data_IF_252497981889
#
_entry.id   IF_252497981889
#
_cell.length_a   1.000
_cell.length_b   1.000
_cell.length_c   1.000
_cell.angle_alpha   90.00
_cell.angle_beta   90.00
_cell.angle_gamma   90.00
#
_symmetry.space_group_name_H-M   'P 1'
#
loop_
_entity.id
_entity.type
_entity.pdbx_description
1 polymer ?
#
# COMPACT_ATOMS: atom_id res chain seq x y z
N UNK A 1 -20.20 7.50 11.27
CA UNK A 1 -19.52 8.43 10.32
C UNK A 1 -19.96 8.00 8.69
N UNK A 2 -20.03 8.92 8.08
CA UNK A 2 -19.81 8.45 6.30
C UNK A 2 -18.48 8.72 6.20
N UNK A 3 -17.60 8.06 5.60
CA UNK A 3 -16.25 7.73 5.11
C UNK A 3 -16.02 7.53 3.80
N UNK A 4 -14.86 8.69 3.14
CA UNK A 4 -15.00 8.27 1.68
C UNK A 4 -13.49 7.06 1.74
N UNK A 5 -13.03 6.55 1.35
CA UNK A 5 -12.28 5.90 0.74
C UNK A 5 -11.70 5.75 -0.44
N UNK A 6 -10.32 6.53 -0.50
CA UNK A 6 -10.20 6.53 -2.11
C UNK A 6 -8.59 5.95 -1.98
N UNK A 7 -8.40 5.64 -3.29
CA UNK A 7 -7.16 4.36 -3.71
C UNK A 7 -7.10 4.74 -5.60
N UNK A 8 -5.91 4.79 -5.77
CA UNK A 8 -5.10 5.39 -7.02
C UNK A 8 -5.54 4.11 -7.89
N UNK A 9 -5.36 2.93 -7.41
CA UNK A 9 -5.78 1.69 -8.39
C UNK A 9 -7.14 0.90 -8.87
N UNK A 10 -7.17 0.54 -9.91
CA UNK A 10 -8.65 0.79 -10.43
C UNK A 10 -9.42 -0.40 -10.25
N UNK A 11 -10.63 -0.46 -10.55
CA UNK A 11 -11.70 -1.78 -9.94
C UNK A 11 -10.78 -3.03 -10.66
N UNK A 12 -10.54 -2.94 -11.70
CA UNK A 12 -10.16 -4.26 -12.13
C UNK A 12 -8.53 -4.74 -11.97
N UNK A 13 -7.89 -3.88 -11.45
CA UNK A 13 -6.30 -4.10 -10.68
C UNK A 13 -6.36 -4.73 -9.37
N UNK A 14 -6.02 -6.25 -9.08
CA UNK A 14 -5.69 -6.40 -7.56
C UNK A 14 -4.36 -6.21 -7.44
N UNK A 15 -3.79 -5.30 -7.00
CA UNK A 15 -2.56 -4.81 -6.74
C UNK A 15 -2.31 -4.45 -5.03
N UNK A 16 -1.54 -4.24 -4.41
CA UNK A 16 -1.39 -3.86 -3.00
C UNK A 16 -2.50 -2.99 -2.37
N UNK A 17 -2.56 -1.91 -3.39
CA UNK A 17 -3.21 -0.72 -3.17
C UNK A 17 -4.77 -1.09 -2.64
N UNK A 18 -4.92 -1.72 -3.74
CA UNK A 18 -6.45 -2.18 -4.09
C UNK A 18 -6.86 -3.32 -3.29
N UNK A 19 -6.11 -4.13 -2.89
CA UNK A 19 -6.15 -5.07 -1.56
C UNK A 19 -6.55 -4.84 -0.29
N UNK A 20 -5.61 -3.40 0.12
CA UNK A 20 -5.63 -2.85 0.95
C UNK A 20 -7.06 -1.88 1.48
N UNK A 21 -7.40 -1.26 0.31
CA UNK A 21 -8.60 -0.83 0.35
C UNK A 21 -9.90 -1.02 0.63
N UNK A 22 -10.48 -2.73 -0.36
CA UNK A 22 -11.20 -3.40 0.10
C UNK A 22 -11.46 -4.08 1.45
N UNK A 23 -9.93 -4.36 2.30
CA UNK A 23 -10.05 -4.84 3.14
C UNK A 23 -10.56 -4.09 4.42
N UNK A 24 -9.63 -2.87 4.25
CA UNK A 24 -10.04 -1.23 5.12
C UNK A 24 -11.72 -1.06 5.16
N UNK A 25 -12.44 -0.76 3.93
CA UNK A 25 -13.40 -0.77 3.53
C UNK A 25 -14.40 -2.02 4.78
N UNK A 26 -13.98 -3.37 4.16
CA UNK A 26 -15.12 -4.20 5.26
C UNK A 26 -14.26 -4.07 6.71
N UNK A 27 -13.40 -4.06 7.09
CA UNK A 27 -13.01 -3.31 8.42
C UNK A 27 -13.91 -2.24 9.20
N UNK A 28 -13.76 -1.15 8.19
CA UNK A 28 -14.78 0.09 8.97
C UNK A 28 -15.74 -0.63 8.60
N UNK A 29 -17.01 -0.75 7.58
CA UNK A 29 -18.02 -1.03 7.41
C UNK A 29 -18.41 -1.91 9.03
N UNK A 30 -17.95 -3.08 9.30
CA UNK A 30 -17.83 -4.05 10.27
C UNK A 30 -17.92 -3.24 11.72
N UNK A 31 -17.01 -1.78 11.86
CA UNK A 31 -16.80 -0.91 13.03
C UNK A 31 -18.36 -0.16 12.77
N UNK A 32 -19.32 0.09 12.10
CA UNK A 32 -20.49 0.78 12.00
C UNK A 32 -20.37 2.10 11.01
N UNK A 33 -19.39 2.10 10.83
CA UNK A 33 -19.30 2.96 9.44
C UNK A 33 -19.93 2.81 8.08
N UNK A 34 -20.37 3.94 7.51
CA UNK A 34 -20.89 4.21 6.28
C UNK A 34 -19.51 4.06 5.30
N UNK A 35 -18.45 3.30 4.56
CA UNK A 35 -17.54 3.28 3.85
C UNK A 35 -18.25 3.36 2.26
N UNK A 36 -17.14 4.55 1.76
CA UNK A 36 -17.33 4.23 -0.21
C UNK A 36 -16.12 4.46 -0.99
N UNK A 37 -15.46 3.64 -1.39
CA UNK A 37 -14.67 3.28 -2.13
C UNK A 37 -14.67 4.03 -3.45
N UNK A 38 -13.45 5.15 -3.09
CA UNK A 38 -13.40 5.63 -4.75
C UNK A 38 -11.89 5.62 -5.44
N UNK A 39 -11.93 5.71 -6.55
CA UNK A 39 -10.90 5.94 -6.96
C UNK A 39 -10.12 7.88 -7.14
N UNK A 40 -11.44 8.66 -6.69
CA UNK A 40 -10.83 10.12 -6.74
C UNK A 40 -12.04 10.47 -5.63
N UNK A 41 -11.68 11.41 -4.85
CA UNK A 41 -12.54 12.17 -4.15
C UNK A 41 -13.77 12.68 -4.80
N UNK A 42 -14.66 12.37 -4.17
CA UNK A 42 -16.12 12.67 -5.28
C UNK A 42 -16.55 14.36 -5.07
N UNK A 43 -15.73 14.84 -4.24
CA UNK A 43 -16.34 16.52 -4.02
C UNK A 43 -17.53 17.00 -2.90
N UNK A 44 -17.86 15.20 -3.00
CA UNK A 44 -19.02 15.44 -1.87
C UNK A 44 -18.81 15.72 -0.36
N UNK A 45 -19.16 16.36 0.76
CA UNK A 45 -19.02 16.71 1.89
C UNK A 45 -19.01 14.96 2.06
N UNK A 46 -18.29 14.75 3.40
CA UNK A 46 -17.92 13.26 4.12
C UNK A 46 -17.46 14.03 5.57
N UNK A 47 -17.58 12.59 6.42
CA UNK A 47 -17.01 12.91 8.17
C UNK A 47 -15.35 12.57 7.83
N UNK A 48 -14.93 11.74 6.65
CA UNK A 48 -13.54 11.63 7.09
C UNK A 48 -13.10 11.83 5.39
N UNK A 49 -12.21 11.74 5.13
CA UNK A 49 -11.56 10.88 3.80
C UNK A 49 -10.20 10.36 4.15
N UNK A 50 -10.21 9.28 4.14
CA UNK A 50 -9.05 7.84 3.95
C UNK A 50 -8.48 7.90 2.42
N UNK A 51 -7.16 8.38 2.48
CA UNK A 51 -6.23 8.29 1.22
C UNK A 51 -5.23 7.12 0.92
N UNK A 52 -4.98 6.55 0.10
CA UNK A 52 -3.98 5.57 0.01
C UNK A 52 -3.07 5.96 -1.14
N UNK A 53 -2.21 6.35 -0.65
CA UNK A 53 -0.92 6.36 -1.57
C UNK A 53 -0.86 8.31 -1.91
N UNK A 54 0.39 8.47 -0.72
CA UNK A 54 0.20 10.12 -0.64
C UNK A 54 0.09 11.06 -2.50
N UNK A 55 1.02 10.32 -2.99
CA UNK A 55 1.63 11.28 -4.24
C UNK A 55 0.28 10.86 -5.17
N UNK A 56 -0.07 9.91 -5.37
CA UNK A 56 -1.45 9.22 -6.66
C UNK A 56 -2.62 10.03 -6.05
N UNK A 57 -2.74 10.00 -4.54
CA UNK A 57 -4.19 10.62 -4.44
C UNK A 57 -3.86 12.34 -4.32
N UNK A 58 -2.73 12.89 -4.60
CA UNK A 58 -2.60 14.42 -4.71
C UNK A 58 -3.89 14.59 -4.93
N UNK A 59 -4.58 14.89 -6.04
CA UNK A 59 -5.47 15.77 -6.79
C UNK A 59 -6.87 15.21 -5.46
N UNK A 60 -7.09 14.15 -5.44
CA UNK A 60 -8.17 14.05 -4.29
C UNK A 60 -7.93 14.38 -3.16
N UNK A 61 -6.61 14.62 -2.31
CA UNK A 61 -6.19 15.28 -1.05
C UNK A 61 -6.43 16.76 -1.11
N UNK A 62 -5.76 17.38 -2.23
CA UNK A 62 -6.15 18.78 -2.17
C UNK A 62 -7.27 19.34 -2.63
N UNK A 63 -7.88 18.65 -3.16
CA UNK A 63 -9.84 19.00 -3.34
C UNK A 63 -10.30 18.74 -1.94
N UNK A 64 -10.14 17.73 -1.09
CA UNK A 64 -10.91 17.43 0.10
C UNK A 64 -10.47 18.98 0.88
N UNK A 65 -9.19 19.17 1.39
CA UNK A 65 -8.54 20.37 1.81
C UNK A 65 -9.25 21.02 1.96
N UNK A 66 -9.49 21.44 0.19
CA UNK A 66 -9.68 22.84 0.02
C UNK A 66 -11.22 23.63 0.27
N UNK A 67 -11.81 21.75 0.22
CA UNK A 67 -13.33 22.70 0.40
C UNK A 67 -13.61 21.83 2.25
N UNK A 68 -12.80 21.21 2.64
CA UNK A 68 -12.95 20.76 4.33
C UNK A 68 -11.88 21.15 4.76
N UNK A 69 -11.18 22.51 4.92
CA UNK A 69 -10.05 22.21 5.97
C UNK A 69 -9.94 21.41 7.23
N UNK A 70 -11.24 21.42 7.35
CA UNK A 70 -10.82 21.17 9.60
C UNK A 70 -11.14 19.60 9.39
N UNK A 71 -11.99 19.34 8.37
CA UNK A 71 -12.50 17.68 8.25
C UNK A 71 -11.13 16.52 8.25
N UNK A 72 -11.78 15.44 9.07
CA UNK A 72 -10.44 14.49 9.28
C UNK A 72 -10.10 14.04 8.14
N UNK A 73 -8.42 13.93 7.59
CA UNK A 73 -8.02 13.24 6.39
C UNK A 73 -6.74 12.72 6.68
N UNK A 74 -7.18 11.71 6.51
CA UNK A 74 -5.91 10.66 6.75
C UNK A 74 -5.37 9.49 5.85
N UNK A 75 -4.39 9.50 5.78
CA UNK A 75 -3.01 9.29 4.44
C UNK A 75 -2.15 8.11 4.83
N UNK A 76 -2.45 6.99 3.81
CA UNK A 76 -2.02 6.06 3.87
C UNK A 76 -0.69 5.81 3.00
N UNK A 77 0.40 5.93 3.98
CA UNK A 77 1.72 6.05 2.92
C UNK A 77 2.04 4.18 2.38
N UNK A 78 1.84 4.08 1.59
CA UNK A 78 2.25 2.80 0.83
C UNK A 78 3.17 1.90 0.39
N UNK A 79 4.38 3.07 0.48
CA UNK A 79 5.64 2.33 0.02
C UNK A 79 6.23 3.10 -1.15
N UNK A 80 5.68 3.33 -2.08
CA UNK A 80 6.74 4.09 -3.27
C UNK A 80 6.28 5.42 -2.91
N UNK A 81 5.63 6.36 -2.18
CA UNK A 81 5.62 7.29 -1.70
C UNK A 81 6.38 7.71 -0.89
N UNK A 82 6.80 6.83 -0.24
CA UNK A 82 7.72 6.88 1.11
C UNK A 82 9.14 7.06 0.86
N UNK A 83 9.61 5.67 0.04
CA UNK A 83 11.26 5.65 -0.37
C UNK A 83 11.40 6.27 -1.53
N UNK A 84 10.33 6.12 -2.43
CA UNK A 84 10.77 6.94 -4.05
C UNK A 84 10.57 8.68 -3.81
N UNK A 85 9.39 8.78 -3.93
CA UNK A 85 8.41 10.12 -4.45
C UNK A 85 9.04 10.63 -3.24
N UNK A 86 8.92 10.88 -1.58
CA UNK A 86 9.08 11.87 -0.46
C UNK A 86 10.25 12.47 -0.87
N UNK A 87 11.87 12.13 -0.94
CA UNK A 87 13.16 12.68 -0.76
C UNK A 87 13.29 13.62 -2.21
N UNK A 88 11.76 13.45 -2.99
CA UNK A 88 12.29 14.34 -4.68
C UNK A 88 10.95 14.89 -4.55
N UNK A 89 10.62 15.12 -3.98
CA UNK A 89 8.89 15.45 -3.99
C UNK A 89 8.24 16.80 -3.14
N UNK A 90 7.95 17.42 -3.61
CA UNK A 90 7.92 18.51 -2.44
C UNK A 90 6.11 18.61 -2.06
N UNK A 91 5.67 18.47 -3.18
CA UNK A 91 3.84 17.96 -3.20
C UNK A 91 3.69 16.79 -2.17
N UNK A 92 4.70 15.57 -2.03
CA UNK A 92 4.35 14.38 -0.75
C UNK A 92 4.91 15.18 0.32
N UNK A 93 6.00 16.22 0.81
CA UNK A 93 5.74 16.93 1.79
C UNK A 93 4.69 17.55 2.39
N UNK A 94 4.19 18.70 1.44
CA UNK A 94 2.82 19.33 1.53
C UNK A 94 1.56 18.11 1.98
N UNK A 95 1.20 16.90 1.44
CA UNK A 95 0.50 16.09 1.63
C UNK A 95 1.12 15.77 3.47
N UNK A 96 2.07 15.40 3.97
CA UNK A 96 2.51 14.98 4.98
C UNK A 96 1.68 16.39 5.90
N UNK A 97 1.84 17.57 5.59
CA UNK A 97 1.95 19.08 6.20
C UNK A 97 -0.10 19.16 6.88
N UNK A 98 -1.17 18.74 5.42
CA UNK A 98 -1.90 18.58 5.28
C UNK A 98 -2.92 17.68 5.96
N UNK A 99 -2.28 16.31 6.14
CA UNK A 99 -2.91 15.11 7.03
C UNK A 99 -3.24 15.35 8.62
N UNK A 100 -4.50 14.99 8.84
CA UNK A 100 -4.37 14.75 10.19
C UNK A 100 -3.74 13.74 10.48
N UNK A 101 -3.89 12.86 10.07
CA UNK A 101 -3.50 11.61 10.77
C UNK A 101 -2.31 10.86 9.41
N UNK A 102 -1.16 10.54 9.94
CA UNK A 102 -0.61 9.44 8.95
C UNK A 102 -0.69 8.16 8.78
N UNK A 103 -0.72 7.18 8.16
CA UNK A 103 -0.87 5.54 8.18
C UNK A 103 0.49 5.00 7.43
N UNK A 104 1.08 4.24 8.04
CA UNK A 104 2.11 3.86 7.68
C UNK A 104 2.39 1.71 8.21
N UNK A 105 2.80 1.06 6.73
CA UNK A 105 2.70 -0.36 7.17
C UNK A 105 3.28 -0.85 7.30
N UNK A 106 4.41 -0.67 8.11
CA UNK A 106 5.63 -1.08 9.55
C UNK A 106 6.14 -0.08 9.37
N UNK A 107 6.93 -0.46 11.14
CA UNK A 107 7.67 0.34 12.05
C UNK A 107 8.87 1.51 11.29
N UNK A 108 9.53 0.70 10.30
CA UNK A 108 10.67 0.96 9.64
C UNK A 108 10.29 2.33 9.19
N UNK A 109 9.18 2.44 8.42
CA UNK A 109 8.51 3.81 7.63
C UNK A 109 8.70 4.80 8.44
N UNK A 110 8.49 4.61 9.66
CA UNK A 110 8.00 6.20 10.49
C UNK A 110 9.31 6.88 10.53
N UNK A 111 10.39 6.56 10.79
CA UNK A 111 12.18 6.70 10.49
C UNK A 111 12.43 7.70 9.14
N UNK A 112 11.73 7.25 8.10
CA UNK A 112 11.83 7.90 6.61
C UNK A 112 11.36 9.26 7.05
N UNK A 113 10.30 9.37 7.57
CA UNK A 113 9.48 10.34 7.92
C UNK A 113 9.97 11.93 8.83
N UNK A 114 9.98 12.91 8.06
CA UNK A 114 10.37 13.98 8.87
C UNK A 114 9.91 14.00 10.19
N UNK A 115 10.40 14.79 11.50
CA UNK A 115 9.94 14.96 12.50
C UNK A 115 8.48 15.04 12.85
N UNK A 116 8.18 16.33 12.81
CA UNK A 116 6.72 16.92 11.96
C UNK A 116 5.71 15.90 11.99
N UNK A 117 6.07 15.11 11.14
CA UNK A 117 4.99 13.71 10.51
C UNK A 117 5.42 12.68 11.82
N UNK A 118 6.16 12.62 12.65
CA UNK A 118 6.13 11.33 12.99
C UNK A 118 5.36 11.28 14.27
N UNK A 119 5.04 12.27 14.86
CA UNK A 119 4.12 12.23 16.13
C UNK A 119 2.57 12.42 15.65
N UNK A 120 2.11 12.40 14.16
CA UNK A 120 0.47 11.63 13.37
C UNK A 120 0.88 10.58 13.18
N UNK A 121 1.64 9.97 13.01
CA UNK A 121 1.87 8.61 12.40
C UNK A 121 1.10 7.47 13.08
N UNK A 122 0.95 6.89 12.62
CA UNK A 122 0.38 5.57 13.02
C UNK A 122 0.96 4.26 12.21
N UNK A 123 1.43 3.02 12.86
CA UNK A 123 1.57 2.28 12.22
C UNK A 123 0.24 0.84 11.80
N UNK A 124 -0.06 0.35 10.70
CA UNK A 124 -1.10 -0.33 10.66
C UNK A 124 -0.54 -1.54 10.06
N UNK A 125 0.54 -2.50 10.60
CA UNK A 125 0.67 -3.56 9.74
C UNK A 125 0.04 -4.70 8.67
N UNK A 126 -0.04 -4.61 7.68
CA UNK A 126 -1.04 -5.50 6.49
C UNK A 126 -0.46 -6.84 7.25
N UNK A 127 -1.83 -7.36 7.42
CA UNK A 127 -2.28 -8.97 7.40
C UNK A 127 -2.51 -9.61 6.41
N UNK A 128 -2.63 -11.19 6.63
CA UNK A 128 -2.97 -11.78 5.70
C UNK A 128 -3.57 -13.03 6.13
N UNK A 129 -4.83 -13.47 5.33
CA UNK A 129 -5.89 -14.82 5.77
C UNK A 129 -4.93 -15.98 5.82
N UNK A 130 -4.46 -16.72 6.37
CA UNK A 130 -3.99 -18.09 6.28
C UNK A 130 -4.73 -18.53 4.83
N UNK A 131 -4.09 -19.38 3.99
CA UNK A 131 -4.94 -20.00 3.23
C UNK A 131 -5.95 -21.36 3.74
N UNK A 132 -6.93 -21.47 3.48
CA UNK A 132 -7.43 -22.65 3.96
C UNK A 132 -7.20 -23.91 3.32
N UNK A 133 -6.33 -24.09 2.46
CA UNK A 133 -5.64 -25.35 2.17
C UNK A 133 -4.22 -25.46 2.05
N UNK A 134 -3.69 -25.72 2.97
CA UNK A 134 -2.27 -26.62 3.25
C UNK A 134 -1.48 -27.23 2.31
N UNK A 135 -1.00 -27.16 1.19
CA UNK A 135 -0.29 -27.80 0.29
C UNK A 135 0.70 -28.60 0.91
N UNK A 136 1.04 -29.51 0.25
CA UNK A 136 2.25 -30.46 1.04
C UNK A 136 3.47 -30.00 0.28
N UNK A 137 4.50 -29.59 0.70
CA UNK A 137 5.65 -29.04 -0.43
C UNK A 137 6.27 -30.12 -1.14
N UNK A 138 6.60 -30.24 -2.27
CA UNK A 138 7.57 -31.48 -3.71
C UNK A 138 8.11 -31.74 -2.76
N UNK A 139 8.35 -33.65 -2.55
CA UNK A 139 9.12 -34.08 -1.94
C UNK A 139 10.68 -34.18 -2.40
N UNK A 140 10.27 -33.80 -4.03
CA UNK A 140 11.59 -33.85 -4.48
C UNK A 140 12.26 -33.06 -5.25
N UNK A 141 12.39 -31.74 -4.90
CA UNK A 141 12.74 -30.59 -5.01
C UNK A 141 12.10 -29.32 -4.37
N UNK A 142 13.49 -28.55 -4.20
CA UNK A 142 13.01 -27.28 -2.98
C UNK A 142 12.67 -26.71 -4.06
N UNK A 143 11.29 -25.81 -3.80
CA UNK A 143 10.91 -24.94 -4.85
C UNK A 143 10.71 -23.17 -4.17
N UNK A 144 11.15 -22.16 -4.40
CA UNK A 144 11.27 -21.19 -4.50
C UNK A 144 9.91 -20.00 -5.13
N UNK A 145 9.02 -19.63 -4.75
CA UNK A 145 8.01 -18.84 -5.58
C UNK A 145 8.34 -17.59 -5.25
N UNK A 146 8.44 -16.24 -6.16
CA UNK A 146 8.98 -15.27 -6.30
C UNK A 146 7.66 -14.38 -6.65
N UNK A 147 6.73 -13.78 -6.15
CA UNK A 147 5.35 -13.10 -6.02
C UNK A 147 6.10 -11.80 -6.32
N UNK A 148 6.02 -11.07 -7.42
CA UNK A 148 6.54 -9.45 -7.79
C UNK A 148 6.26 -9.13 -9.08
N UNK A 149 5.62 -7.72 -9.02
CA UNK A 149 5.36 -7.43 -10.39
C UNK A 149 6.96 -7.07 -10.96
N UNK A 150 7.08 -7.08 -11.98
CA UNK A 150 8.50 -6.93 -13.09
C UNK A 150 8.90 -5.44 -13.25
N UNK A 151 8.99 -4.82 -12.10
CA UNK A 151 9.46 -3.76 -11.48
C UNK A 151 10.85 -3.41 -10.91
N UNK A 152 12.06 -2.97 -11.53
CA UNK A 152 13.45 -2.74 -11.05
C UNK A 152 13.66 -2.37 -9.58
N UNK A 153 12.67 -1.88 -8.79
CA UNK A 153 12.98 -1.85 -7.20
C UNK A 153 12.40 -3.02 -6.43
N UNK A 154 11.69 -4.42 -7.43
CA UNK A 154 11.85 -5.61 -6.90
C UNK A 154 12.77 -6.67 -7.44
N UNK A 155 13.48 -6.20 -8.07
CA UNK A 155 14.93 -6.86 -9.28
C UNK A 155 13.91 -8.17 -9.53
N UNK A 156 13.40 -8.16 -10.33
CA UNK A 156 12.46 -9.82 -10.25
C UNK A 156 13.59 -10.57 -11.14
N UNK A 157 14.41 -11.00 -11.43
CA UNK A 157 15.70 -11.55 -11.69
C UNK A 157 16.68 -11.90 -11.00
N UNK A 158 16.61 -11.08 -9.57
CA UNK A 158 17.59 -11.44 -8.70
C UNK A 158 17.63 -13.26 -8.60
N UNK A 159 16.48 -13.86 -8.48
CA UNK A 159 16.51 -15.17 -8.19
C UNK A 159 16.98 -16.26 -9.12
N UNK A 160 16.51 -15.54 -9.90
CA UNK A 160 17.42 -16.19 -11.08
C UNK A 160 18.91 -16.22 -11.64
N UNK A 161 18.88 -15.12 -11.59
CA UNK A 161 20.71 -14.94 -10.92
C UNK A 161 21.26 -15.77 -10.39
N UNK A 162 20.90 -15.93 -8.93
CA UNK A 162 21.04 -16.22 -7.77
C UNK A 162 20.67 -18.08 -7.92
N UNK A 163 20.38 -18.39 -8.62
CA UNK A 163 20.23 -20.13 -9.16
C UNK A 163 21.50 -20.36 -9.94
N UNK A 164 22.16 -18.96 -10.63
CA UNK A 164 23.16 -19.82 -11.06
C UNK A 164 24.82 -20.24 -10.52
N UNK A 165 24.33 -19.70 -8.82
CA UNK A 165 25.54 -19.75 -8.18
C UNK A 165 25.40 -21.61 -7.47
N UNK A 166 24.26 -22.11 -7.90
CA UNK A 166 23.70 -23.82 -7.41
C UNK A 166 24.60 -24.93 -8.17
N UNK A 167 24.51 -25.72 -7.74
CA UNK A 167 25.61 -26.90 -8.55
C UNK A 167 24.31 -27.32 -9.47
N UNK A 168 25.47 -28.14 -10.39
CA UNK A 168 24.09 -28.85 -11.26
C UNK A 168 23.41 -29.41 -11.20
N UNK A 169 23.82 -30.10 -10.08
CA UNK A 169 23.12 -31.12 -9.48
C UNK A 169 21.50 -31.10 -8.57
N UNK A 170 21.94 -29.02 -8.27
CA UNK A 170 20.55 -28.68 -7.94
C UNK A 170 19.28 -28.89 -8.48
N UNK A 171 18.50 -29.29 -7.60
CA UNK A 171 16.88 -29.51 -8.18
C UNK A 171 16.27 -28.29 -7.60
N UNK A 172 16.75 -27.21 -7.21
CA UNK A 172 16.08 -25.76 -6.52
C UNK A 172 15.08 -25.40 -8.03
N UNK A 173 13.58 -25.21 -7.95
CA UNK A 173 13.06 -24.59 -8.69
C UNK A 173 12.28 -23.15 -8.42
N UNK A 174 12.87 -22.16 -9.00
CA UNK A 174 12.25 -20.85 -8.70
C UNK A 174 10.94 -20.49 -9.81
N UNK A 175 9.70 -20.54 -9.11
CA UNK A 175 8.75 -19.98 -9.86
C UNK A 175 8.46 -18.63 -9.49
N UNK A 176 8.36 -17.46 -10.77
CA UNK A 176 8.09 -16.19 -11.08
C UNK A 176 6.43 -16.02 -11.10
N UNK A 177 5.70 -15.37 -10.24
CA UNK A 177 4.27 -15.21 -10.37
C UNK A 177 4.52 -13.29 -10.43
N UNK A 178 4.03 -12.73 -11.31
CA UNK A 178 4.06 -11.47 -11.51
C UNK A 178 4.25 -10.86 -13.22
N UNK A 179 3.24 -9.64 -13.60
CA UNK A 179 4.06 -8.86 -14.42
C UNK A 179 4.35 -7.98 -14.55
N UNK A 180 4.51 -7.24 -15.21
CA UNK A 180 6.00 -6.03 -15.99
C UNK A 180 4.90 -4.90 -16.23
#
# INVERSE_FOLDING_TARGET
MQIELVTPSPPELIDGNRVTALRWEKILTRLGHEVVLRNSYSGNRCDMLIALHARKSLASINAFRDSWPEAPLLVAMTGSDLYRDLPKNAEVLKVLDQATRLIVLHRRAVFELPDSARAKTWVIYQSAEAPDVRLAPPETHFQAAVVAHLRPQKDPFRAAMAVRKLPLSSRVQVHHAGRG
#
